data_IF_251968481621
#
_entry.id   IF_251968481621
#
_cell.length_a   1.000
_cell.length_b   1.000
_cell.length_c   1.000
_cell.angle_alpha   90.00
_cell.angle_beta   90.00
_cell.angle_gamma   90.00
#
_symmetry.space_group_name_H-M   'P 1'
#
loop_
_entity.id
_entity.type
_entity.pdbx_description
1 polymer ?
#
# COMPACT_ATOMS: atom_id res chain seq x y z
N UNK A 1 81.18 -3.96 47.99
CA UNK A 1 80.71 -4.62 46.82
C UNK A 1 79.34 -4.51 46.80
N UNK A 2 78.91 -3.76 45.96
CA UNK A 2 77.54 -3.12 45.66
C UNK A 2 77.40 -2.68 43.81
N UNK A 3 76.15 -3.80 43.66
CA UNK A 3 76.31 -3.87 41.78
C UNK A 3 74.87 -3.28 41.83
N UNK A 4 74.96 -2.24 41.21
CA UNK A 4 73.26 -1.71 40.59
C UNK A 4 72.92 -2.95 39.50
N UNK A 5 71.92 -3.18 39.93
CA UNK A 5 70.99 -4.16 38.93
C UNK A 5 70.42 -2.81 37.62
N UNK A 6 70.80 -2.79 36.69
CA UNK A 6 69.90 -2.30 35.57
C UNK A 6 68.94 -3.06 35.19
N UNK A 7 67.63 -2.49 35.53
CA UNK A 7 66.24 -3.28 34.97
C UNK A 7 65.93 -2.68 33.86
N UNK A 8 66.71 -3.14 32.79
CA UNK A 8 65.84 -2.63 31.12
C UNK A 8 64.65 -3.11 30.81
N UNK A 9 64.00 -1.93 31.16
CA UNK A 9 62.12 -1.91 30.89
C UNK A 9 62.21 -2.19 29.48
N UNK A 10 62.03 -3.51 28.67
CA UNK A 10 61.49 -3.74 27.45
C UNK A 10 59.58 -3.50 27.29
N UNK A 11 60.00 -2.01 26.95
CA UNK A 11 58.54 -1.47 26.62
C UNK A 11 58.19 -2.08 25.62
N UNK A 12 57.09 -2.93 25.29
CA UNK A 12 56.74 -3.51 24.26
C UNK A 12 56.25 -2.65 23.18
N UNK A 13 56.59 -2.58 21.81
CA UNK A 13 56.53 -1.43 20.87
C UNK A 13 55.00 -2.05 20.62
N UNK A 14 54.38 -1.37 21.13
CA UNK A 14 52.19 -1.31 20.67
C UNK A 14 52.72 -0.70 19.81
N UNK A 15 52.32 -1.99 18.48
CA UNK A 15 52.19 -0.98 17.08
C UNK A 15 50.51 -0.29 17.26
N UNK A 16 50.42 1.04 17.05
CA UNK A 16 50.17 1.73 16.41
C UNK A 16 49.44 1.50 15.65
N UNK A 17 47.93 0.51 15.34
CA UNK A 17 47.32 0.18 14.45
C UNK A 17 46.88 1.80 14.18
N UNK A 18 47.02 2.63 13.29
CA UNK A 18 46.49 3.49 12.34
C UNK A 18 45.34 3.09 11.61
N UNK A 19 44.05 2.81 12.45
CA UNK A 19 42.85 2.53 12.12
C UNK A 19 42.37 3.89 11.50
N UNK A 20 42.93 4.33 9.60
CA UNK A 20 42.45 4.84 9.07
C UNK A 20 40.86 4.21 8.44
N UNK A 21 40.06 3.72 9.10
CA UNK A 21 38.66 3.67 8.39
C UNK A 21 38.87 4.52 7.45
N UNK A 22 37.66 4.35 6.41
CA UNK A 22 37.82 4.47 4.80
C UNK A 22 36.61 5.90 5.25
N UNK A 23 36.10 6.18 4.08
CA UNK A 23 35.16 7.18 3.85
C UNK A 23 33.88 6.27 4.18
N UNK A 24 33.05 6.90 4.54
CA UNK A 24 31.13 6.08 4.26
C UNK A 24 31.02 6.52 2.71
N UNK A 25 30.19 5.30 2.19
CA UNK A 25 29.84 5.64 1.00
C UNK A 25 28.72 6.28 0.62
N UNK A 26 28.86 6.84 -0.51
CA UNK A 26 28.11 7.83 -1.33
C UNK A 26 26.95 6.87 -1.47
N UNK A 27 25.54 6.86 -1.11
CA UNK A 27 24.29 6.71 -1.66
C UNK A 27 23.82 7.30 -2.30
N UNK A 28 23.48 6.77 -3.99
CA UNK A 28 22.42 7.38 -4.56
C UNK A 28 21.79 6.07 -5.18
N UNK A 29 20.00 7.30 -5.37
CA UNK A 29 19.18 6.08 -5.96
C UNK A 29 18.25 6.97 -6.57
N UNK A 30 18.10 6.16 -7.93
CA UNK A 30 17.23 6.35 -9.27
C UNK A 30 15.97 5.65 -8.96
N UNK A 31 14.66 6.31 -9.27
CA UNK A 31 13.72 5.79 -9.26
C UNK A 31 12.81 5.93 -10.92
N UNK A 32 11.92 4.65 -11.00
CA UNK A 32 11.47 4.97 -12.89
C UNK A 32 10.47 3.95 -12.69
N UNK A 33 8.97 4.76 -12.71
CA UNK A 33 8.92 6.04 -12.89
C UNK A 33 9.16 7.10 -11.49
N UNK A 34 9.17 8.37 -11.88
CA UNK A 34 9.25 8.76 -10.78
C UNK A 34 7.76 9.17 -9.86
N UNK A 35 6.72 9.41 -10.66
CA UNK A 35 5.70 9.23 -10.09
C UNK A 35 4.61 8.24 -10.83
N UNK A 36 3.49 8.21 -10.46
CA UNK A 36 2.66 6.96 -11.03
C UNK A 36 1.67 6.44 -10.36
N UNK A 37 0.60 5.71 -9.69
CA UNK A 37 -0.52 5.44 -9.24
C UNK A 37 -0.20 4.07 -7.94
N UNK A 38 -0.83 3.50 -7.30
CA UNK A 38 -0.86 2.32 -6.92
C UNK A 38 -1.12 1.42 -7.10
N UNK A 39 -0.93 1.03 -8.68
CA UNK A 39 -0.54 0.08 -9.81
C UNK A 39 0.42 -0.02 -10.33
N UNK A 40 1.15 0.85 -9.81
CA UNK A 40 2.46 1.76 -10.78
C UNK A 40 3.70 0.76 -9.57
N UNK A 41 4.13 -0.09 -10.66
CA UNK A 41 5.86 -0.71 -10.45
C UNK A 41 6.68 0.20 -10.24
N UNK A 42 7.25 0.29 -9.70
CA UNK A 42 8.52 1.34 -9.25
C UNK A 42 10.11 0.88 -9.09
N UNK A 43 10.90 0.93 -10.45
CA UNK A 43 11.92 0.32 -10.50
C UNK A 43 12.64 1.32 -9.74
N UNK A 44 13.34 0.97 -8.07
CA UNK A 44 14.74 1.29 -7.38
C UNK A 44 15.52 1.39 -7.80
N UNK A 45 16.49 1.81 -8.36
CA UNK A 45 18.08 1.50 -8.66
C UNK A 45 19.19 2.41 -7.58
N UNK A 46 19.59 1.63 -6.73
CA UNK A 46 20.53 2.11 -6.16
C UNK A 46 22.08 1.76 -6.50
N UNK A 47 22.23 1.54 -7.86
CA UNK A 47 23.48 1.00 -8.35
C UNK A 47 24.81 2.04 -8.62
N UNK A 48 23.60 3.76 -8.66
CA UNK A 48 25.03 4.42 -9.05
C UNK A 48 25.45 4.81 -7.52
N UNK A 49 25.55 4.08 -6.26
CA UNK A 49 25.79 4.48 -5.09
C UNK A 49 27.18 4.17 -5.55
N UNK A 50 28.53 4.54 -4.78
CA UNK A 50 29.82 4.72 -4.59
C UNK A 50 30.81 4.11 -3.61
N UNK A 51 31.73 4.04 -3.31
CA UNK A 51 33.08 4.13 -2.09
C UNK A 51 33.89 4.56 -2.89
N UNK A 52 34.93 5.46 -2.22
CA UNK A 52 36.02 5.79 -2.68
C UNK A 52 37.37 4.63 -2.79
N UNK A 53 37.03 4.01 -1.56
CA UNK A 53 38.05 2.83 -1.26
C UNK A 53 37.22 1.74 -1.56
N UNK A 54 36.02 1.44 -1.33
CA UNK A 54 35.28 -0.38 -1.50
C UNK A 54 35.11 -0.09 -2.95
N UNK A 55 34.93 -1.75 -2.89
CA UNK A 55 34.96 -2.43 -4.39
C UNK A 55 32.90 -2.27 -4.50
N UNK A 56 32.38 -2.02 -5.58
CA UNK A 56 31.25 -1.84 -5.44
C UNK A 56 30.23 -2.76 -5.30
N UNK A 57 30.96 -4.50 -5.71
CA UNK A 57 30.40 -5.54 -4.77
C UNK A 57 30.51 -5.68 -3.32
N UNK A 58 31.53 -5.17 -2.65
CA UNK A 58 31.85 -5.13 -1.01
C UNK A 58 30.49 -4.21 -0.37
N UNK A 59 29.83 -3.77 -1.55
CA UNK A 59 28.52 -2.26 -0.84
C UNK A 59 27.33 -3.12 -0.28
N UNK A 60 27.21 -3.01 0.34
CA UNK A 60 25.18 -3.51 0.42
C UNK A 60 24.24 -2.21 0.82
N UNK A 61 23.22 -2.49 0.75
CA UNK A 61 21.77 -1.56 0.62
C UNK A 61 20.86 -2.15 1.47
N UNK A 62 19.89 -1.36 2.19
CA UNK A 62 18.74 -2.06 2.21
C UNK A 62 17.82 -0.45 2.76
N UNK A 63 16.59 -0.76 2.63
CA UNK A 63 15.50 0.09 2.61
C UNK A 63 14.72 0.10 3.51
N UNK A 64 14.16 1.43 3.68
CA UNK A 64 13.47 2.24 5.07
C UNK A 64 12.08 2.62 3.89
N UNK A 65 10.82 2.02 3.41
CA UNK A 65 10.10 2.51 2.26
C UNK A 65 9.30 3.87 2.69
N UNK A 66 9.05 4.14 3.98
CA UNK A 66 8.26 5.51 4.51
C UNK A 66 8.97 6.28 5.45
N UNK A 67 10.47 6.22 5.45
CA UNK A 67 11.16 7.03 6.32
C UNK A 67 10.87 7.12 7.92
N UNK A 68 9.83 6.03 8.19
CA UNK A 68 9.81 5.81 9.68
C UNK A 68 10.89 5.75 10.50
N UNK A 69 12.00 5.56 10.26
CA UNK A 69 13.17 4.93 10.71
C UNK A 69 13.30 3.47 11.37
N UNK A 70 12.18 2.18 10.91
CA UNK A 70 12.18 1.02 10.75
C UNK A 70 12.88 0.75 9.42
N UNK A 71 13.90 -0.53 9.47
CA UNK A 71 14.05 -0.66 7.95
C UNK A 71 13.00 -1.53 7.62
N UNK A 72 12.64 -1.94 6.63
CA UNK A 72 11.71 -2.85 5.91
C UNK A 72 12.56 -3.69 5.81
N UNK A 73 13.61 -3.85 5.02
CA UNK A 73 14.86 -5.29 4.26
C UNK A 73 15.74 -4.86 5.36
N UNK A 74 16.55 -6.29 5.21
CA UNK A 74 17.87 -6.43 5.49
C UNK A 74 18.75 -5.88 4.29
N UNK A 75 20.12 -6.36 5.01
CA UNK A 75 21.67 -5.63 3.72
C UNK A 75 21.42 -7.09 2.52
N UNK A 76 21.35 -6.20 1.54
CA UNK A 76 21.38 -7.26 0.13
C UNK A 76 22.51 -6.39 -0.86
N UNK A 77 22.74 -6.91 -1.67
CA UNK A 77 23.09 -5.90 -2.86
C UNK A 77 22.82 -5.03 -3.45
N UNK A 78 23.64 -4.40 -4.05
CA UNK A 78 23.36 -3.02 -4.85
C UNK A 78 22.18 -3.42 -6.23
N UNK A 79 21.43 -4.23 -6.25
CA UNK A 79 20.82 -4.68 -7.19
C UNK A 79 19.25 -4.06 -7.28
N UNK A 80 18.68 -3.58 -8.52
CA UNK A 80 17.76 -2.86 -8.74
C UNK A 80 16.53 -3.90 -7.90
N UNK A 81 15.29 -3.12 -7.19
CA UNK A 81 14.08 -3.32 -7.12
C UNK A 81 12.94 -2.99 -7.52
N UNK A 82 11.99 -3.69 -7.55
CA UNK A 82 10.36 -3.46 -8.34
C UNK A 82 9.78 -3.06 -6.96
N UNK A 83 9.30 -1.89 -6.22
CA UNK A 83 7.90 -1.75 -5.44
C UNK A 83 6.98 -1.08 -5.78
N UNK A 84 6.07 -1.49 -5.23
CA UNK A 84 4.76 -0.38 -5.43
C UNK A 84 3.73 -0.65 -4.05
N UNK A 85 3.41 0.69 -4.16
CA UNK A 85 2.59 1.71 -3.09
C UNK A 85 0.91 1.64 -3.14
N UNK A 86 0.88 1.12 -1.81
CA UNK A 86 -0.48 1.01 -1.83
C UNK A 86 -1.61 2.07 -1.30
N UNK A 87 -0.68 3.41 -1.16
CA UNK A 87 -1.34 4.53 -0.94
C UNK A 87 -1.35 5.68 -1.50
N UNK A 88 -2.07 6.55 -1.90
CA UNK A 88 -2.28 7.74 -2.02
C UNK A 88 -1.58 9.06 -1.46
N UNK A 89 -0.59 9.55 -2.19
CA UNK A 89 0.30 10.57 -1.97
C UNK A 89 1.77 10.64 -1.89
N UNK A 90 2.77 11.38 -0.98
CA UNK A 90 3.97 11.47 -1.43
C UNK A 90 4.51 10.39 -0.56
N UNK A 91 5.55 9.35 -1.06
CA UNK A 91 6.29 8.74 -0.13
C UNK A 91 8.16 8.80 -0.01
N UNK A 92 8.48 9.00 0.98
CA UNK A 92 9.95 9.45 1.11
C UNK A 92 10.67 7.72 1.22
N UNK A 93 11.28 7.48 0.21
CA UNK A 93 12.14 5.88 0.15
C UNK A 93 13.54 6.58 0.73
N UNK A 94 13.88 5.62 2.04
CA UNK A 94 15.14 6.12 2.22
C UNK A 94 16.04 4.93 2.17
N UNK A 95 17.14 5.24 1.51
CA UNK A 95 18.69 4.09 1.36
C UNK A 95 19.03 4.01 1.87
N UNK A 96 19.92 3.14 2.54
CA UNK A 96 21.54 3.29 3.38
C UNK A 96 21.93 2.25 2.66
N UNK A 97 23.55 2.38 2.14
CA UNK A 97 24.26 1.75 1.86
C UNK A 97 25.51 1.64 3.05
N UNK A 98 25.62 0.10 3.05
CA UNK A 98 26.80 0.20 4.22
C UNK A 98 27.80 -0.47 3.50
N UNK A 99 29.72 -0.15 3.78
CA UNK A 99 30.66 -0.86 3.33
C UNK A 99 30.89 -1.95 4.47
N UNK A 100 32.75 -2.70 4.37
CA UNK A 100 32.97 -3.81 4.83
C UNK A 100 33.50 -3.12 6.29
N UNK A 101 33.47 -2.23 5.95
CA UNK A 101 34.59 -1.53 7.59
C UNK A 101 33.35 -0.88 8.49
N UNK A 102 31.78 -0.95 8.22
CA UNK A 102 30.64 -1.07 8.27
C UNK A 102 30.09 0.54 8.80
N UNK A 103 30.85 1.46 8.17
CA UNK A 103 30.75 3.10 7.60
C UNK A 103 29.41 3.19 6.41
N UNK A 104 28.22 3.93 6.92
CA UNK A 104 26.94 4.30 5.78
C UNK A 104 27.04 5.28 5.71
N UNK A 105 26.37 5.64 4.21
CA UNK A 105 25.98 6.72 4.23
C UNK A 105 24.01 6.21 3.74
N UNK A 106 23.81 7.48 3.28
CA UNK A 106 21.72 7.32 3.11
C UNK A 106 21.78 8.25 2.47
N UNK A 107 20.56 8.16 1.44
CA UNK A 107 19.86 9.12 0.49
C UNK A 107 18.27 8.64 0.66
N UNK A 108 17.43 9.65 0.16
CA UNK A 108 16.13 9.89 0.59
C UNK A 108 15.77 10.44 -0.87
N UNK A 109 14.76 9.62 -1.45
CA UNK A 109 13.89 10.11 -2.50
C UNK A 109 12.66 9.97 -2.52
N UNK A 110 11.75 11.24 -2.66
CA UNK A 110 10.54 11.43 -2.62
C UNK A 110 9.83 10.60 -4.32
N UNK A 111 8.40 10.27 -4.10
CA UNK A 111 7.96 9.48 -5.38
C UNK A 111 6.72 9.61 -5.11
N UNK A 112 5.93 10.25 -5.75
CA UNK A 112 4.29 10.65 -6.12
C UNK A 112 3.50 9.61 -6.96
N UNK A 113 2.70 9.03 -5.67
CA UNK A 113 1.48 8.27 -5.70
C UNK A 113 0.18 9.31 -6.21
N UNK A 114 0.13 9.34 -7.26
CA UNK A 114 -1.17 9.60 -7.80
C UNK A 114 -2.85 9.08 -7.71
N UNK A 115 -3.54 10.07 -7.07
CA UNK A 115 -4.49 9.02 -7.67
C UNK A 115 -5.08 9.33 -9.44
N UNK A 116 -4.33 8.88 -10.05
CA UNK A 116 -4.97 9.17 -11.73
C UNK A 116 -5.24 8.05 -12.27
N UNK A 117 -6.09 6.81 -12.45
CA UNK A 117 -6.99 6.14 -12.59
C UNK A 117 -7.28 5.30 -11.53
N UNK A 118 -6.96 5.98 -10.34
CA UNK A 118 -7.75 5.33 -8.95
C UNK A 118 -9.16 5.88 -8.49
N UNK A 119 -9.42 6.25 -9.17
CA UNK A 119 -10.73 6.72 -9.12
C UNK A 119 -11.54 7.60 -10.91
N UNK A 120 -13.15 7.35 -10.86
CA UNK A 120 -13.35 8.08 -11.54
C UNK A 120 -14.90 8.17 -11.88
N UNK A 121 -15.81 8.10 -12.89
CA UNK A 121 -16.79 7.76 -13.47
C UNK A 121 -17.55 6.93 -14.59
N UNK A 122 -18.69 6.32 -14.17
CA UNK A 122 -18.97 5.60 -15.44
C UNK A 122 -20.56 6.17 -15.69
N UNK A 123 -21.18 6.19 -16.99
CA UNK A 123 -22.65 6.30 -16.85
C UNK A 123 -23.11 4.78 -17.28
N UNK A 124 -24.12 4.79 -16.68
CA UNK A 124 -25.18 3.37 -16.75
C UNK A 124 -26.10 4.13 -18.25
N UNK A 125 -26.00 3.26 -18.87
CA UNK A 125 -26.66 3.45 -20.11
C UNK A 125 -28.13 2.84 -20.20
N UNK A 126 -28.41 2.52 -19.19
CA UNK A 126 -29.76 1.70 -18.67
C UNK A 126 -30.60 2.96 -18.19
N UNK A 127 -29.96 3.90 -17.49
CA UNK A 127 -30.88 5.08 -16.72
C UNK A 127 -30.57 6.55 -17.18
N UNK A 128 -29.30 6.54 -17.55
CA UNK A 128 -28.09 7.76 -17.89
C UNK A 128 -27.33 8.20 -16.21
N UNK A 129 -27.52 7.60 -15.12
CA UNK A 129 -27.10 7.64 -14.09
C UNK A 129 -25.88 8.13 -13.94
N UNK A 130 -25.14 8.36 -13.54
CA UNK A 130 -23.30 9.06 -13.36
C UNK A 130 -23.08 8.34 -11.75
N UNK A 131 -22.43 7.23 -12.31
CA UNK A 131 -21.54 6.32 -10.49
C UNK A 131 -20.59 7.12 -10.97
N UNK A 132 -19.83 6.79 -9.95
CA UNK A 132 -18.34 6.94 -9.21
C UNK A 132 -17.59 5.79 -9.11
N UNK A 133 -16.30 5.39 -9.58
CA UNK A 133 -15.96 3.88 -9.18
C UNK A 133 -14.58 4.80 -8.17
N UNK A 134 -14.00 3.49 -7.50
CA UNK A 134 -12.51 3.62 -7.12
C UNK A 134 -12.11 2.37 -6.90
N UNK A 135 -10.45 2.67 -7.23
CA UNK A 135 -10.13 0.85 -7.38
C UNK A 135 -9.54 1.22 -6.05
N UNK A 136 -9.47 -0.31 -5.51
CA UNK A 136 -9.04 -0.50 -4.01
C UNK A 136 -7.90 -1.65 -4.44
N UNK A 137 -6.87 -1.62 -4.60
CA UNK A 137 -5.61 -2.93 -4.97
C UNK A 137 -5.68 -2.96 -6.21
N UNK A 138 -6.14 -4.31 -6.98
CA UNK A 138 -6.20 -4.47 -7.83
C UNK A 138 -8.13 -4.50 -8.52
N UNK A 139 -8.53 -4.61 -7.45
CA UNK A 139 -10.24 -4.48 -7.89
C UNK A 139 -10.56 -2.66 -8.32
N UNK A 140 -11.68 -2.76 -9.02
CA UNK A 140 -12.57 -1.92 -9.53
C UNK A 140 -13.53 -1.75 -8.62
N UNK A 141 -14.36 -0.71 -7.75
CA UNK A 141 -15.44 -0.77 -7.14
C UNK A 141 -16.03 0.42 -7.04
N UNK A 142 -17.57 0.10 -7.35
CA UNK A 142 -18.79 1.59 -6.96
C UNK A 142 -18.20 2.09 -5.63
N UNK A 143 -17.91 3.40 -5.93
CA UNK A 143 -17.82 4.14 -4.97
C UNK A 143 -19.32 4.83 -4.52
N UNK A 144 -20.41 4.53 -5.11
CA UNK A 144 -21.59 5.19 -4.86
C UNK A 144 -22.74 3.62 -4.98
N UNK A 145 -23.65 3.53 -4.06
CA UNK A 145 -24.42 2.81 -4.44
C UNK A 145 -25.43 2.29 -5.07
N UNK A 146 -25.60 1.56 -5.81
CA UNK A 146 -26.49 1.13 -7.17
C UNK A 146 -27.85 1.86 -6.86
N UNK A 147 -28.32 2.50 -7.86
CA UNK A 147 -29.41 3.73 -7.72
C UNK A 147 -30.58 2.98 -9.38
N UNK A 148 -30.58 1.81 -9.92
CA UNK A 148 -31.01 1.58 -10.76
C UNK A 148 -32.15 1.22 -10.52
N UNK A 149 -33.33 2.11 -11.61
CA UNK A 149 -34.76 1.77 -10.72
C UNK A 149 -35.79 0.25 -12.24
N UNK A 150 -35.72 -1.04 -11.43
CA UNK A 150 -36.11 -1.65 -11.78
C UNK A 150 -37.66 -1.96 -11.78
N UNK A 151 -38.44 -2.40 -12.88
CA UNK A 151 -39.83 -2.40 -12.93
C UNK A 151 -40.70 -3.23 -11.70
N UNK A 152 -39.93 -4.44 -10.88
CA UNK A 152 -40.49 -4.66 -9.84
C UNK A 152 -39.08 -5.24 -9.14
N UNK A 153 -39.31 -5.45 -7.67
CA UNK A 153 -38.06 -5.78 -6.60
C UNK A 153 -37.08 -4.73 -6.30
N UNK A 154 -37.32 -3.13 -6.51
CA UNK A 154 -36.42 -2.07 -6.09
C UNK A 154 -37.28 -1.14 -5.56
N UNK A 155 -36.88 -1.00 -4.13
CA UNK A 155 -37.38 0.40 -3.40
C UNK A 155 -36.43 1.03 -2.80
N UNK A 156 -37.05 2.06 -2.43
CA UNK A 156 -36.26 3.30 -1.48
C UNK A 156 -36.36 2.52 -0.06
N UNK A 157 -35.44 2.91 0.91
CA UNK A 157 -35.64 3.10 2.10
C UNK A 157 -37.07 3.79 2.50
N UNK A 158 -37.31 3.06 3.52
CA UNK A 158 -38.64 3.59 4.04
C UNK A 158 -39.85 4.31 3.15
N UNK A 159 -39.78 3.33 1.82
CA UNK A 159 -40.26 4.16 0.11
C UNK A 159 -40.65 5.61 0.40
N UNK A 160 -39.40 6.59 0.35
CA UNK A 160 -38.96 8.02 0.38
C UNK A 160 -38.30 7.85 -0.35
N UNK A 161 -38.32 8.59 -1.92
CA UNK A 161 -37.89 8.57 -3.47
C UNK A 161 -36.28 9.77 -2.95
N UNK A 162 -36.28 10.67 -1.85
CA UNK A 162 -35.16 11.40 -1.24
C UNK A 162 -34.00 9.77 -1.05
N UNK A 163 -34.74 8.93 -0.30
CA UNK A 163 -33.55 8.11 0.65
C UNK A 163 -33.10 7.72 -0.88
N UNK A 164 -34.01 6.89 -1.91
CA UNK A 164 -32.87 6.51 -3.28
C UNK A 164 -31.55 7.08 -3.70
N UNK A 165 -32.08 8.80 -3.58
CA UNK A 165 -30.60 9.77 -4.13
C UNK A 165 -30.19 9.50 -3.11
N UNK A 166 -30.12 9.44 -1.76
CA UNK A 166 -28.75 9.39 -0.90
C UNK A 166 -28.13 8.45 -0.31
N UNK A 167 -29.20 7.03 -0.53
CA UNK A 167 -28.41 6.01 -0.27
C UNK A 167 -28.71 4.87 -0.97
N UNK A 168 -29.03 5.11 -2.29
CA UNK A 168 -29.28 4.22 -3.25
C UNK A 168 -30.83 3.49 -3.51
N UNK A 169 -31.02 2.45 -4.19
CA UNK A 169 -32.13 1.57 -3.87
C UNK A 169 -31.71 0.02 -3.08
N UNK A 170 -32.65 -0.17 -2.42
CA UNK A 170 -32.68 -1.84 -2.26
C UNK A 170 -32.92 -2.70 -2.88
N UNK A 171 -32.74 -3.77 -3.67
CA UNK A 171 -33.30 -4.86 -4.20
C UNK A 171 -33.31 -5.83 -3.81
N UNK A 172 -34.71 -6.62 -4.54
CA UNK A 172 -34.82 -8.36 -3.88
C UNK A 172 -33.81 -8.98 -4.71
N UNK A 173 -33.03 -10.02 -3.65
CA UNK A 173 -32.14 -11.02 -4.37
C UNK A 173 -32.33 -11.65 -5.66
N UNK A 174 -33.42 -11.37 -5.63
CA UNK A 174 -33.96 -12.42 -7.20
C UNK A 174 -33.27 -11.32 -8.43
N UNK A 175 -33.48 -10.18 -8.15
CA UNK A 175 -32.66 -9.13 -9.42
C UNK A 175 -31.50 -8.86 -8.53
N UNK A 176 -30.52 -9.54 -8.00
CA UNK A 176 -29.54 -9.18 -7.27
C UNK A 176 -28.44 -10.58 -7.62
N UNK A 177 -29.40 -11.68 -7.87
CA UNK A 177 -28.68 -13.08 -7.53
C UNK A 177 -28.19 -13.36 -9.09
N UNK A 178 -27.35 -12.70 -9.93
CA UNK A 178 -26.87 -13.09 -11.46
C UNK A 178 -26.73 -14.49 -11.58
N UNK A 179 -26.66 -15.49 -10.64
CA UNK A 179 -25.73 -16.61 -10.88
C UNK A 179 -26.71 -17.52 -9.67
N UNK A 180 -27.87 -17.61 -9.71
CA UNK A 180 -28.85 -18.72 -8.98
C UNK A 180 -30.36 -18.91 -9.73
N UNK A 181 -30.73 -18.17 -10.74
CA UNK A 181 -32.11 -18.65 -11.12
C UNK A 181 -31.91 -18.56 -12.68
N UNK A 182 -31.45 -18.55 -13.64
CA UNK A 182 -31.35 -18.89 -14.91
C UNK A 182 -32.27 -17.84 -15.41
N UNK A 183 -32.78 -16.84 -15.39
CA UNK A 183 -34.10 -15.80 -15.61
C UNK A 183 -32.97 -14.49 -16.34
N UNK A 184 -31.44 -14.42 -15.84
CA UNK A 184 -30.60 -13.25 -16.78
C UNK A 184 -30.86 -11.97 -16.23
N UNK A 185 -31.50 -11.71 -14.49
CA UNK A 185 -31.65 -10.34 -14.26
C UNK A 185 -30.67 -10.14 -13.30
N UNK A 186 -29.22 -9.66 -13.69
CA UNK A 186 -28.38 -8.90 -13.24
C UNK A 186 -28.74 -7.58 -13.30
N UNK A 187 -28.80 -6.70 -11.87
CA UNK A 187 -28.65 -5.51 -11.87
C UNK A 187 -27.83 -4.55 -11.93
N UNK A 188 -26.43 -4.86 -11.88
CA UNK A 188 -25.22 -4.68 -12.22
C UNK A 188 -24.97 -3.87 -13.58
N UNK A 189 -25.05 -2.84 -13.91
CA UNK A 189 -24.60 -2.47 -15.51
C UNK A 189 -23.74 -2.97 -16.26
N UNK A 190 -23.77 -3.27 -17.53
CA UNK A 190 -22.47 -4.47 -18.40
C UNK A 190 -21.24 -3.49 -17.82
N UNK A 191 -20.63 -4.72 -17.42
CA UNK A 191 -18.77 -4.85 -17.10
C UNK A 191 -18.58 -4.58 -15.45
N UNK A 192 -20.21 -4.35 -14.42
CA UNK A 192 -20.63 -4.73 -13.83
C UNK A 192 -20.78 -6.07 -13.09
N UNK A 193 -20.35 -6.60 -11.56
CA UNK A 193 -21.17 -7.66 -10.93
C UNK A 193 -21.08 -7.37 -9.95
N UNK A 194 -21.88 -8.30 -9.26
CA UNK A 194 -22.67 -8.30 -7.62
C UNK A 194 -21.33 -8.89 -7.21
N UNK A 195 -20.45 -8.66 -6.50
CA UNK A 195 -19.13 -8.97 -5.77
C UNK A 195 -19.10 -10.44 -5.04
N UNK A 196 -17.98 -11.10 -5.70
CA UNK A 196 -18.26 -12.82 -5.00
C UNK A 196 -17.58 -13.15 -3.59
N UNK A 197 -17.58 -13.82 -2.61
CA UNK A 197 -16.83 -14.02 -1.43
C UNK A 197 -15.73 -13.62 -1.64
N UNK A 198 -14.72 -14.22 -2.81
CA UNK A 198 -13.46 -14.33 -3.12
C UNK A 198 -13.03 -12.62 -3.26
N UNK A 199 -13.75 -11.96 -4.30
CA UNK A 199 -13.52 -10.44 -4.62
C UNK A 199 -13.80 -9.57 -2.94
N UNK A 200 -14.60 -9.88 -2.36
CA UNK A 200 -14.97 -9.52 -1.10
C UNK A 200 -13.46 -9.55 -0.24
N UNK A 201 -13.18 -10.74 -0.18
CA UNK A 201 -12.11 -11.14 0.70
C UNK A 201 -10.59 -10.34 0.40
N UNK A 202 -10.70 -10.44 -1.11
CA UNK A 202 -9.58 -9.41 -1.70
C UNK A 202 -9.66 -8.29 -1.00
N UNK A 203 -10.64 -7.21 -0.66
CA UNK A 203 -11.07 -6.18 -0.84
C UNK A 203 -10.87 -5.81 0.92
N UNK A 204 -10.70 -7.14 1.47
CA UNK A 204 -10.54 -7.02 2.90
C UNK A 204 -9.44 -7.28 3.42
N UNK A 205 -8.61 -7.94 3.06
CA UNK A 205 -7.01 -7.93 2.89
C UNK A 205 -6.15 -6.90 2.75
N UNK A 206 -6.68 -6.52 1.51
CA UNK A 206 -6.73 -5.00 1.42
C UNK A 206 -6.53 -4.00 2.30
N UNK A 207 -7.65 -3.68 2.72
CA UNK A 207 -7.74 -2.79 4.18
C UNK A 207 -7.69 -2.96 5.28
N UNK A 208 -6.46 -4.41 5.70
CA UNK A 208 -6.28 -4.61 6.92
C UNK A 208 -6.48 -5.75 7.20
N UNK A 209 -7.10 -6.64 6.85
CA UNK A 209 -7.90 -7.91 7.81
C UNK A 209 -6.74 -9.20 7.51
N UNK A 210 -6.49 -9.64 8.59
CA UNK A 210 -5.59 -10.36 8.60
C UNK A 210 -6.14 -12.23 7.97
N UNK A 211 -4.93 -12.55 7.20
CA UNK A 211 -5.16 -13.72 6.51
C UNK A 211 -5.95 -15.20 6.94
N UNK A 212 -5.95 -15.14 8.25
CA UNK A 212 -6.83 -16.38 8.91
C UNK A 212 -8.17 -15.82 9.64
N UNK A 213 -8.43 -14.77 9.94
CA UNK A 213 -9.66 -14.24 10.03
C UNK A 213 -10.70 -14.42 8.47
N UNK A 214 -10.32 -14.33 7.03
CA UNK A 214 -10.79 -14.47 5.79
C UNK A 214 -11.68 -15.46 5.29
N UNK A 215 -11.38 -16.49 6.21
CA UNK A 215 -12.40 -17.93 6.01
C UNK A 215 -13.04 -18.01 7.02
N UNK A 216 -13.01 -16.97 8.30
CA UNK A 216 -14.19 -16.96 9.50
C UNK A 216 -16.09 -17.07 8.61
N UNK A 217 -16.71 -17.63 9.16
CA UNK A 217 -18.13 -17.36 8.98
C UNK A 217 -19.19 -16.69 9.95
N UNK A 218 -19.30 -15.78 9.46
CA UNK A 218 -19.88 -14.78 10.33
C UNK A 218 -19.45 -13.48 10.56
N UNK A 219 -19.12 -12.40 11.17
CA UNK A 219 -18.89 -11.34 11.83
C UNK A 219 -17.25 -11.82 11.23
N UNK A 220 -16.40 -11.22 10.31
CA UNK A 220 -15.15 -11.35 10.16
C UNK A 220 -14.18 -9.73 10.41
N UNK A 221 -13.32 -9.82 11.43
CA UNK A 221 -12.78 -9.04 12.30
C UNK A 221 -13.54 -7.51 12.16
N UNK A 222 -12.67 -6.60 12.23
CA UNK A 222 -12.78 -4.93 12.55
C UNK A 222 -12.74 -3.93 11.25
N UNK A 223 -12.22 -4.54 10.48
CA UNK A 223 -12.11 -3.77 9.21
C UNK A 223 -13.77 -3.18 8.80
N UNK A 224 -14.50 -3.23 9.19
CA UNK A 224 -16.02 -2.40 8.73
C UNK A 224 -15.75 -1.05 9.25
N UNK A 225 -15.20 -0.74 9.99
CA UNK A 225 -15.22 1.00 10.46
C UNK A 225 -14.31 1.42 8.93
N UNK A 226 -13.54 1.02 8.70
CA UNK A 226 -12.88 1.46 7.22
C UNK A 226 -13.78 1.80 5.91
N UNK A 227 -14.55 0.79 5.82
CA UNK A 227 -15.59 0.43 4.38
C UNK A 227 -16.85 1.21 5.03
N UNK A 228 -17.11 1.48 5.99
CA UNK A 228 -18.82 2.11 6.24
C UNK A 228 -18.71 3.72 5.83
N UNK A 229 -19.38 4.51 5.29
CA UNK A 229 -19.92 5.48 4.81
C UNK A 229 -19.28 6.49 6.85
N UNK A 230 -18.80 7.50 6.67
CA UNK A 230 -18.23 8.42 7.74
C UNK A 230 -20.23 9.32 8.20
N UNK A 231 -21.01 8.86 7.38
CA UNK A 231 -22.30 9.44 7.90
C UNK A 231 -23.43 9.04 7.45
N UNK A 232 -24.49 9.29 7.77
CA UNK A 232 -25.79 8.51 7.72
C UNK A 232 -26.39 7.26 8.52
N UNK A 233 -25.56 6.89 8.93
CA UNK A 233 -25.94 5.71 10.32
C UNK A 233 -26.26 6.48 11.91
N UNK A 234 -27.21 5.27 12.12
CA UNK A 234 -27.58 6.08 13.51
C UNK A 234 -26.16 5.82 14.91
N UNK A 235 -26.99 6.04 16.03
CA UNK A 235 -25.98 5.99 16.77
C UNK A 235 -24.54 5.42 17.01
N UNK A 236 -23.37 5.55 16.78
CA UNK A 236 -22.22 4.90 17.00
C UNK A 236 -21.75 3.77 15.39
N UNK A 237 -23.33 3.72 14.76
CA UNK A 237 -22.92 3.21 13.48
C UNK A 237 -22.30 3.43 11.99
N UNK A 238 -21.65 4.51 12.28
CA UNK A 238 -20.58 5.29 11.30
C UNK A 238 -19.15 5.16 11.28
N UNK A 239 -18.88 4.62 10.17
CA UNK A 239 -16.78 4.55 9.91
C UNK A 239 -16.71 5.44 9.42
N UNK A 240 -14.90 4.68 9.27
CA UNK A 240 -14.12 6.36 9.02
C UNK A 240 -14.40 6.24 7.28
N UNK A 241 -14.91 5.39 6.51
CA UNK A 241 -14.96 5.81 5.42
C UNK A 241 -13.41 5.46 4.49
N UNK A 242 -12.69 5.00 5.12
CA UNK A 242 -10.80 5.12 4.42
C UNK A 242 -10.77 4.37 3.32
N UNK A 243 -11.74 3.63 2.99
CA UNK A 243 -11.30 2.98 1.52
C UNK A 243 -12.20 3.35 0.65
N UNK A 244 -12.75 4.71 0.79
CA UNK A 244 -13.07 5.68 -0.31
C UNK A 244 -14.51 5.09 -0.75
N UNK A 245 -15.10 4.12 -0.51
CA UNK A 245 -16.53 3.43 -0.97
C UNK A 245 -18.02 4.18 -0.66
N UNK A 246 -17.88 5.28 -0.36
CA UNK A 246 -19.67 6.31 -0.08
C UNK A 246 -19.22 7.68 -0.44
N UNK A 247 -19.57 8.25 -1.92
CA UNK A 247 -20.37 9.27 -2.07
C UNK A 247 -21.72 9.21 -2.58
#
# INVERSE_FOLDING_TARGET
>A
MKHPFSLFLLLPLLSLFSCNKGTPPVAALSVTPESGNTSTEFILDPSASSDAESAKEDLRCRWDWNNDGIWETGYASLDPVIHQFDFIGLSEVKLEVIDEDGLSGTTVKEISIDASGTSGSFFDSRDNQKYKWIRIGTQVWMAQNLNFKTETGSWCYENKEANCLKYGRLYQWEATASNNLGNGKDVCPVGWHMPSDSEFKTLERYVGMEEYVLNDMGRRGIIANKLKSSSGWGAEGNGTNSAGLNV
#
